data_IF_461177573945
#
_entry.id   IF_461177573945
#
_cell.length_a   1.000
_cell.length_b   1.000
_cell.length_c   1.000
_cell.angle_alpha   90.00
_cell.angle_beta   90.00
_cell.angle_gamma   90.00
#
_symmetry.space_group_name_H-M   'P 1'
#
loop_
_entity.id
_entity.type
_entity.pdbx_description
1 polymer ?
#
# COMPACT_ATOMS: atom_id res chain seq x y z
N UNK A 1 1.53 20.47 -4.14
CA UNK A 1 2.68 20.24 -3.12
C UNK A 1 3.84 19.25 -4.24
N UNK A 2 4.99 19.10 -3.87
CA UNK A 2 5.85 18.87 -4.52
C UNK A 2 6.92 18.61 -3.47
N UNK A 3 7.81 17.53 -3.12
CA UNK A 3 8.93 17.44 -2.23
C UNK A 3 9.65 16.02 -2.46
N UNK A 4 10.91 16.01 -2.08
CA UNK A 4 11.69 14.39 -1.84
C UNK A 4 10.44 14.11 -1.22
N UNK A 5 10.33 13.88 0.17
CA UNK A 5 9.45 12.90 0.95
C UNK A 5 8.45 13.87 2.04
N UNK A 6 7.94 13.52 2.78
CA UNK A 6 6.23 14.03 3.27
C UNK A 6 6.68 12.62 4.47
N UNK A 7 6.91 13.33 5.33
CA UNK A 7 7.59 12.58 6.64
C UNK A 7 6.59 12.89 7.98
N UNK A 8 5.71 12.06 8.05
CA UNK A 8 4.94 12.04 8.99
C UNK A 8 4.96 11.91 10.44
N UNK A 9 5.39 12.78 11.33
CA UNK A 9 5.24 12.35 13.23
C UNK A 9 3.89 12.79 13.00
N UNK A 10 2.89 12.91 13.05
CA UNK A 10 1.86 13.11 13.16
C UNK A 10 0.58 12.69 12.56
N UNK A 11 -0.74 12.85 13.00
CA UNK A 11 -1.59 12.19 11.66
C UNK A 11 -1.80 13.52 10.78
N UNK A 12 -1.74 12.91 9.43
CA UNK A 12 -1.77 14.06 8.36
C UNK A 12 -2.96 13.46 7.26
N UNK A 13 -3.49 14.62 6.91
CA UNK A 13 -4.85 14.41 6.47
C UNK A 13 -4.27 15.34 4.69
N UNK A 14 -4.53 14.55 3.39
CA UNK A 14 -4.59 15.72 2.69
C UNK A 14 -5.61 15.64 1.80
N UNK A 15 -6.33 16.68 1.17
CA UNK A 15 -7.37 16.35 0.23
C UNK A 15 -7.77 17.51 -0.71
N UNK A 16 -7.83 17.20 -2.02
CA UNK A 16 -8.32 18.48 -2.98
C UNK A 16 -6.76 18.36 -3.76
N UNK A 17 -5.58 18.08 -3.32
CA UNK A 17 -4.45 18.06 -3.66
C UNK A 17 -3.80 17.22 -4.93
N UNK A 18 -2.79 17.82 -5.52
CA UNK A 18 -1.98 17.18 -6.44
C UNK A 18 -0.82 17.61 -5.47
N UNK A 19 0.15 16.31 -5.50
CA UNK A 19 1.14 15.69 -4.72
C UNK A 19 2.02 14.65 -5.58
N UNK A 20 3.12 15.56 -5.61
CA UNK A 20 4.09 15.02 -6.82
C UNK A 20 5.13 14.55 -5.87
N UNK A 21 5.66 13.30 -6.05
CA UNK A 21 7.59 13.09 -5.48
C UNK A 21 8.41 13.22 -6.53
N UNK A 22 9.69 14.08 -5.90
CA UNK A 22 10.76 14.58 -7.17
C UNK A 22 12.09 13.73 -6.42
N UNK A 23 12.03 13.04 -7.79
CA UNK A 23 13.27 11.76 -7.38
C UNK A 23 13.48 10.50 -7.02
N UNK A 24 14.12 10.01 -6.81
CA UNK A 24 13.28 8.83 -6.20
C UNK A 24 13.42 8.44 -4.20
N UNK A 25 12.48 8.88 -4.29
CA UNK A 25 11.88 8.72 -3.17
C UNK A 25 10.84 8.25 -2.68
N UNK A 26 10.56 7.67 -1.39
CA UNK A 26 9.09 7.18 -1.32
C UNK A 26 8.18 8.80 -0.85
N UNK A 27 7.30 8.81 -1.38
CA UNK A 27 6.39 10.09 -1.12
C UNK A 27 6.17 10.46 0.59
N UNK A 28 4.82 9.24 0.95
CA UNK A 28 4.90 9.30 2.46
C UNK A 28 4.97 8.24 3.35
N UNK A 29 5.88 9.12 4.17
CA UNK A 29 6.94 7.87 5.48
C UNK A 29 6.54 8.09 6.95
N UNK A 30 6.75 7.21 7.61
CA UNK A 30 6.89 7.63 9.18
C UNK A 30 8.18 7.41 9.79
N UNK A 31 8.51 8.80 10.26
CA UNK A 31 9.38 8.88 11.38
C UNK A 31 9.21 8.40 12.55
N UNK A 32 10.75 8.42 13.38
CA UNK A 32 11.04 8.36 14.55
C UNK A 32 9.39 9.11 15.61
N UNK A 33 8.38 8.70 15.52
CA UNK A 33 7.28 9.35 16.07
C UNK A 33 6.87 8.43 17.69
N UNK A 34 6.73 9.65 18.60
CA UNK A 34 6.34 8.94 19.88
C UNK A 34 4.70 8.17 19.51
N UNK A 35 4.62 8.29 18.68
CA UNK A 35 2.93 7.71 18.29
C UNK A 35 2.77 7.07 17.43
N UNK A 36 2.07 6.46 16.68
CA UNK A 36 1.51 5.76 15.12
C UNK A 36 1.32 6.53 14.79
N UNK A 37 1.22 7.44 13.69
CA UNK A 37 0.70 8.42 12.76
C UNK A 37 -0.41 7.70 11.91
N UNK A 38 -1.69 8.44 11.70
CA UNK A 38 -2.72 8.21 11.00
C UNK A 38 -2.20 8.94 9.60
N UNK A 39 -2.14 8.35 8.10
CA UNK A 39 -2.39 9.14 7.03
C UNK A 39 -3.76 9.09 6.67
N UNK A 40 -4.08 10.21 6.22
CA UNK A 40 -5.65 10.16 5.10
C UNK A 40 -5.48 11.01 4.00
N UNK A 41 -5.50 10.41 2.45
CA UNK A 41 -5.51 11.14 1.30
C UNK A 41 -6.53 11.08 0.60
N UNK A 42 -7.26 11.74 0.06
CA UNK A 42 -8.57 12.23 -0.31
C UNK A 42 -9.01 13.04 -1.39
N UNK A 43 -9.74 12.73 -2.48
CA UNK A 43 -9.80 13.46 -3.30
C UNK A 43 -8.58 13.97 -4.00
N UNK A 44 -7.67 13.25 -4.13
CA UNK A 44 -6.32 13.79 -4.68
C UNK A 44 -5.68 13.51 -5.98
N UNK A 45 -4.90 14.09 -6.53
CA UNK A 45 -3.83 13.33 -7.62
C UNK A 45 -2.39 13.34 -7.26
N UNK A 46 -1.67 11.89 -7.11
CA UNK A 46 -0.22 11.21 -6.22
C UNK A 46 0.24 11.14 -7.64
N UNK A 47 1.67 11.72 -8.00
CA UNK A 47 2.29 11.51 -8.94
C UNK A 47 3.92 10.78 -8.14
N UNK A 48 3.76 9.37 -7.70
CA UNK A 48 4.89 8.55 -7.14
C UNK A 48 6.01 8.28 -8.16
N UNK A 49 7.18 8.85 -7.78
CA UNK A 49 8.62 8.35 -8.52
C UNK A 49 9.16 7.00 -7.75
N UNK A 50 8.79 6.53 -6.31
CA UNK A 50 9.16 5.34 -5.62
C UNK A 50 7.92 4.76 -4.89
N UNK A 51 7.72 3.67 -3.72
CA UNK A 51 7.12 3.74 -2.95
C UNK A 51 5.83 4.91 -2.65
N UNK A 52 4.18 5.08 -2.60
CA UNK A 52 3.78 5.97 -2.44
C UNK A 52 3.64 6.16 -0.75
N UNK A 53 3.29 4.93 -0.30
CA UNK A 53 3.59 4.80 0.95
C UNK A 53 4.29 3.83 1.37
N UNK A 54 5.56 4.37 2.52
CA UNK A 54 6.77 3.73 3.16
C UNK A 54 6.84 3.71 4.67
N UNK A 55 6.70 2.71 5.28
CA UNK A 55 7.31 2.61 6.83
C UNK A 55 8.52 2.28 6.83
N UNK A 56 9.24 3.25 7.20
CA UNK A 56 10.29 3.15 7.06
C UNK A 56 10.96 2.11 8.52
N UNK A 57 10.51 2.74 9.69
CA UNK A 57 10.92 2.15 10.62
C UNK A 57 10.61 1.38 11.45
N UNK A 58 11.43 0.38 11.98
CA UNK A 58 11.24 -1.05 12.76
C UNK A 58 10.32 -1.36 13.81
N UNK A 59 10.30 0.01 14.21
CA UNK A 59 9.01 0.12 15.79
C UNK A 59 8.01 0.88 15.13
N UNK A 60 7.57 1.40 14.27
CA UNK A 60 6.83 2.96 14.11
C UNK A 60 5.98 2.13 13.08
N UNK A 61 5.19 1.67 12.71
CA UNK A 61 3.91 2.31 11.77
C UNK A 61 2.74 3.23 11.41
N UNK A 62 2.35 2.90 10.62
CA UNK A 62 0.90 4.01 10.39
C UNK A 62 -0.44 3.32 10.91
N UNK A 63 -0.84 3.77 12.02
CA UNK A 63 -1.66 3.39 12.64
C UNK A 63 -3.28 3.04 11.38
N UNK A 64 -3.14 3.81 10.66
CA UNK A 64 -3.73 3.43 9.25
C UNK A 64 -3.62 4.14 8.30
N UNK A 65 -3.36 3.65 7.30
CA UNK A 65 -3.66 4.18 5.86
C UNK A 65 -4.72 4.45 4.81
N UNK A 66 -5.36 5.47 5.12
CA UNK A 66 -6.37 5.51 3.92
C UNK A 66 -6.43 6.25 2.62
N UNK A 67 -6.59 5.77 1.65
CA UNK A 67 -6.50 6.78 0.57
C UNK A 67 -7.97 6.41 -0.12
N UNK A 68 -8.67 7.22 -0.79
CA UNK A 68 -10.14 7.65 -0.90
C UNK A 68 -10.21 8.29 -2.05
N UNK A 69 -11.17 7.78 -3.65
CA UNK A 69 -11.52 9.03 -4.51
C UNK A 69 -10.29 9.39 -5.02
N UNK A 70 -9.25 8.78 -5.37
CA UNK A 70 -7.45 9.35 -5.47
C UNK A 70 -7.35 8.65 -7.00
N UNK A 71 -6.50 9.46 -7.69
CA UNK A 71 -5.30 9.03 -8.89
C UNK A 71 -4.43 8.99 -8.35
N UNK A 72 -3.70 7.64 -8.25
CA UNK A 72 -2.51 7.23 -7.69
C UNK A 72 -1.58 7.03 -9.10
N UNK A 73 -0.48 7.85 -9.95
CA UNK A 73 0.04 7.60 -11.08
C UNK A 73 1.21 6.59 -9.93
N UNK A 74 1.70 5.50 -10.58
CA UNK A 74 3.09 4.72 -10.63
C UNK A 74 4.11 4.51 -11.53
N UNK A 75 5.46 4.70 -11.79
CA UNK A 75 6.16 5.00 -12.27
C UNK A 75 7.56 3.89 -12.56
N UNK A 76 7.55 3.42 -11.15
CA UNK A 76 8.85 2.84 -10.91
C UNK A 76 8.37 0.80 -10.59
N UNK A 77 8.83 -0.20 -11.08
CA UNK A 77 8.97 -1.45 -11.24
C UNK A 77 9.20 -1.59 -9.52
N UNK A 78 9.09 -2.56 -9.19
CA UNK A 78 9.26 -3.10 -8.05
C UNK A 78 9.10 -2.01 -6.66
N UNK A 79 8.38 -0.92 -7.10
CA UNK A 79 8.09 -0.05 -5.86
C UNK A 79 6.64 0.04 -5.39
N UNK A 80 6.36 -0.63 -4.67
CA UNK A 80 4.68 -0.69 -4.05
C UNK A 80 3.97 0.52 -3.85
N UNK A 81 2.53 0.51 -4.33
CA UNK A 81 2.11 1.99 -3.62
C UNK A 81 2.35 2.00 -1.83
N UNK A 82 2.18 0.79 -1.10
CA UNK A 82 2.38 0.65 0.65
C UNK A 82 3.83 -0.64 0.18
N UNK A 83 4.70 -0.29 1.25
CA UNK A 83 5.32 -1.44 2.06
C UNK A 83 6.36 -1.01 3.09
N UNK A 84 5.97 -1.42 4.03
CA UNK A 84 6.56 -1.52 5.38
C UNK A 84 7.64 -2.91 6.07
N UNK A 85 8.64 -2.15 6.16
CA UNK A 85 10.01 -2.95 6.95
C UNK A 85 9.56 -2.85 8.45
N UNK A 86 8.82 -2.45 9.11
CA UNK A 86 8.36 -2.82 10.37
C UNK A 86 8.57 -3.92 10.84
N UNK A 87 9.52 -4.15 11.78
CA UNK A 87 9.44 -5.67 12.89
C UNK A 87 8.28 -5.99 13.52
N UNK A 88 8.18 -5.01 14.62
CA UNK A 88 7.66 -5.30 16.11
C UNK A 88 6.41 -3.94 15.80
N UNK A 89 5.38 -3.99 15.10
CA UNK A 89 4.25 -3.20 14.94
C UNK A 89 3.21 -3.95 16.42
N UNK A 90 3.34 -3.38 17.17
CA UNK A 90 2.60 -3.57 18.18
C UNK A 90 1.01 -3.16 18.45
N UNK A 91 0.77 -2.33 17.44
CA UNK A 91 -0.78 -1.70 17.01
C UNK A 91 -1.26 -2.43 15.66
N UNK A 92 -2.42 -2.35 15.83
CA UNK A 92 -3.59 -2.63 14.74
C UNK A 92 -3.21 -1.84 14.08
N UNK A 93 -2.91 -2.39 12.57
CA UNK A 93 -2.70 -1.43 11.54
C UNK A 93 -3.91 -1.70 10.01
N UNK A 94 -4.24 -0.76 9.79
CA UNK A 94 -5.62 -0.66 9.01
C UNK A 94 -4.77 0.09 7.52
N UNK A 95 -5.13 -0.76 6.41
CA UNK A 95 -5.08 0.08 4.95
C UNK A 95 -6.10 -0.05 4.76
N UNK A 96 -6.77 1.19 4.37
CA UNK A 96 -7.71 1.29 3.00
C UNK A 96 -7.31 2.07 2.22
N UNK A 97 -7.76 1.18 0.86
CA UNK A 97 -8.27 2.22 -0.08
C UNK A 97 -9.25 1.55 -0.66
N UNK A 98 -10.05 2.57 -1.13
CA UNK A 98 -11.37 2.77 -1.67
C UNK A 98 -11.23 3.86 -2.61
N UNK A 99 -11.63 3.95 -3.69
CA UNK A 99 -12.84 4.03 -4.83
C UNK A 99 -11.42 4.86 -5.81
N UNK A 100 -9.98 4.55 -5.98
CA UNK A 100 -9.37 5.11 -6.35
C UNK A 100 -9.00 4.71 -8.27
N UNK A 101 -8.17 5.05 -8.14
CA UNK A 101 -7.66 5.02 -10.08
C UNK A 101 -6.33 5.09 -9.53
N UNK A 102 -5.40 3.51 -9.75
CA UNK A 102 -3.73 3.08 -9.63
C UNK A 102 -3.66 3.02 -10.92
N UNK A 103 -2.74 4.22 -11.43
CA UNK A 103 -2.26 3.87 -13.26
C UNK A 103 -0.91 4.08 -13.33
N UNK A 104 -0.32 3.35 -13.60
CA UNK A 104 0.97 3.58 -14.78
C UNK A 104 0.59 3.40 -16.40
N UNK A 105 1.58 4.65 -16.96
CA UNK A 105 1.40 4.65 -18.20
C UNK A 105 1.72 3.35 -19.41
N UNK A 106 2.87 2.59 -19.01
CA UNK A 106 3.22 1.29 -19.66
C UNK A 106 3.16 0.28 -18.61
N UNK A 107 2.83 -1.03 -19.25
CA UNK A 107 2.80 -2.39 -18.51
C UNK A 107 3.70 -2.02 -17.35
N UNK A 108 3.60 -2.09 -15.63
CA UNK A 108 4.84 -1.61 -14.52
C UNK A 108 4.37 -3.04 -13.64
N UNK A 109 5.25 -3.82 -13.75
CA UNK A 109 5.32 -5.05 -12.29
C UNK A 109 5.42 -4.38 -11.29
N UNK A 110 4.49 -4.14 -10.49
CA UNK A 110 4.27 -3.79 -9.05
C UNK A 110 3.53 -4.62 -8.14
N UNK A 111 3.59 -4.23 -6.65
CA UNK A 111 2.40 -4.61 -5.93
C UNK A 111 1.41 -3.57 -5.30
N UNK A 112 0.35 -3.97 -5.28
CA UNK A 112 -0.48 -2.68 -4.24
C UNK A 112 -0.19 -2.36 -3.55
N UNK A 113 -0.08 -3.70 -2.49
CA UNK A 113 0.50 -3.89 -0.78
C UNK A 113 1.60 -4.92 -0.71
N UNK A 114 2.90 -4.37 -0.12
CA UNK A 114 3.80 -5.57 -0.08
C UNK A 114 4.29 -5.28 1.61
N UNK A 115 3.57 -6.03 2.62
CA UNK A 115 3.57 -6.13 4.00
C UNK A 115 4.56 -7.11 4.45
N UNK A 116 6.09 -7.33 4.40
CA UNK A 116 6.40 -8.07 5.66
C UNK A 116 7.43 -8.54 5.01
N UNK A 117 8.39 -9.28 5.65
CA UNK A 117 9.44 -10.05 5.11
C UNK A 117 8.71 -11.80 5.74
N UNK A 118 9.40 -12.48 5.78
CA UNK A 118 8.68 -13.84 6.02
C UNK A 118 9.32 -14.42 7.43
N UNK A 119 11.03 -13.58 7.63
CA UNK A 119 11.54 -14.20 8.77
C UNK A 119 10.69 -13.49 9.82
N UNK A 120 9.90 -12.25 9.78
CA UNK A 120 9.24 -11.32 10.73
C UNK A 120 8.28 -11.51 10.99
N UNK A 121 7.29 -12.32 10.19
CA UNK A 121 5.37 -12.70 10.20
C UNK A 121 5.18 -12.72 11.48
N UNK A 122 6.21 -13.62 12.56
CA UNK A 122 5.62 -13.34 13.64
C UNK A 122 5.78 -12.47 15.12
N UNK A 123 6.04 -11.58 14.60
CA UNK A 123 6.44 -10.49 15.42
C UNK A 123 5.45 -9.55 15.30
N UNK A 124 4.49 -9.44 13.69
CA UNK A 124 3.18 -8.35 13.39
C UNK A 124 1.75 -8.98 14.10
N UNK A 125 1.21 -7.82 14.54
CA UNK A 125 0.22 -7.72 15.13
C UNK A 125 -1.12 -7.12 14.39
N UNK A 126 -2.05 -8.08 13.57
CA UNK A 126 -3.29 -7.67 12.76
C UNK A 126 -3.19 -6.53 12.03
N UNK A 127 -2.25 -6.57 10.84
CA UNK A 127 -3.15 -5.93 9.43
C UNK A 127 -4.36 -6.31 8.98
N UNK A 128 -5.11 -5.26 9.35
CA UNK A 128 -6.72 -5.43 8.34
C UNK A 128 -6.30 -4.67 7.03
N UNK A 129 -6.65 -5.25 5.76
CA UNK A 129 -5.93 -4.28 4.77
C UNK A 129 -7.84 -4.54 3.96
N UNK A 130 -8.10 -3.54 3.33
CA UNK A 130 -9.90 -3.10 2.36
C UNK A 130 -9.36 -2.51 1.12
N UNK A 131 -9.41 -3.37 -0.02
CA UNK A 131 -9.30 -2.98 -1.08
C UNK A 131 -10.56 -2.94 -1.98
N UNK A 132 -11.15 -1.78 -2.33
CA UNK A 132 -12.55 -1.44 -2.58
C UNK A 132 -12.96 -0.37 -3.20
N UNK A 133 -13.60 -1.19 -4.77
CA UNK A 133 -14.16 -0.08 -5.37
C UNK A 133 -12.57 0.60 -6.58
N UNK A 134 -11.99 -0.08 -6.67
CA UNK A 134 -10.58 0.63 -7.18
C UNK A 134 -10.58 -0.06 -8.64
N UNK A 135 -9.96 0.86 -9.82
CA UNK A 135 -9.38 0.63 -11.05
C UNK A 135 -7.92 0.48 -11.15
N UNK A 136 -7.57 -0.85 -11.46
CA UNK A 136 -6.06 -0.70 -11.50
C UNK A 136 -6.21 -1.18 -13.12
N UNK A 137 -4.91 -0.04 -13.53
CA UNK A 137 -4.33 -0.26 -14.71
C UNK A 137 -3.05 0.05 -15.18
N UNK A 138 -3.08 -1.31 -16.03
CA UNK A 138 -1.33 -1.03 -16.37
C UNK A 138 -0.45 -1.43 -15.20
N UNK A 139 -0.75 -1.48 -13.95
CA UNK A 139 -0.06 -2.25 -12.85
C UNK A 139 -0.35 -3.35 -13.02
N UNK A 140 0.58 -4.53 -12.54
CA UNK A 140 0.28 -6.11 -12.25
C UNK A 140 1.85 -6.88 -11.53
N UNK A 141 1.02 -7.95 -10.75
CA UNK A 141 2.06 -9.07 -10.34
C UNK A 141 2.01 -10.15 -10.91
N UNK A 142 2.54 -11.18 -11.65
CA UNK A 142 2.36 -12.05 -12.21
C UNK A 142 1.38 -12.83 -10.88
N UNK A 143 1.95 -12.97 -9.91
CA UNK A 143 1.02 -14.11 -8.43
C UNK A 143 0.14 -13.61 -7.81
N UNK A 144 0.35 -12.13 -7.49
CA UNK A 144 -0.27 -11.78 -6.05
C UNK A 144 0.14 -10.14 -6.17
N UNK A 145 -0.96 -9.54 -5.75
CA UNK A 145 -0.48 -8.16 -5.49
C UNK A 145 -0.45 -7.42 -4.56
N UNK A 146 -1.39 -8.57 -3.54
CA UNK A 146 -1.38 -8.08 -2.17
C UNK A 146 -0.86 -8.94 -1.28
N UNK A 147 0.61 -8.51 -0.97
CA UNK A 147 1.76 -9.17 -0.15
C UNK A 147 1.79 -9.02 1.39
N UNK A 148 0.97 -10.22 1.96
CA UNK A 148 1.10 -9.68 3.81
C UNK A 148 0.81 -10.83 4.34
N UNK A 149 1.82 -11.32 5.43
CA UNK A 149 2.30 -12.71 5.58
C UNK A 149 1.38 -12.62 7.33
N UNK A 150 0.69 -11.66 8.07
CA UNK A 150 -0.04 -11.70 9.00
C UNK A 150 -1.06 -10.40 8.92
N UNK A 151 -2.20 -11.33 8.52
CA UNK A 151 -3.18 -10.29 8.41
C UNK A 151 -4.55 -10.61 9.74
N UNK A 152 -5.19 -9.90 10.59
CA UNK A 152 -6.13 -9.95 11.08
C UNK A 152 -7.47 -9.96 10.47
N UNK A 153 -7.68 -9.69 8.97
CA UNK A 153 -8.85 -9.22 7.83
C UNK A 153 -8.32 -8.77 7.09
N UNK A 154 -8.79 -9.30 5.74
CA UNK A 154 -8.74 -9.16 4.41
C UNK A 154 -10.02 -8.98 3.91
N UNK A 155 -10.34 -7.11 3.17
CA UNK A 155 -11.51 -7.28 1.87
C UNK A 155 -10.84 -6.91 1.07
N UNK A 156 -11.12 -7.61 -0.36
CA UNK A 156 -11.09 -7.27 -1.77
C UNK A 156 -12.10 -7.73 -2.39
N UNK A 157 -12.97 -6.12 -2.91
CA UNK A 157 -14.48 -6.60 -3.27
C UNK A 157 -14.34 -5.53 -4.30
N UNK A 158 -15.25 -5.33 -5.69
CA UNK A 158 -15.99 -4.48 -6.91
C UNK A 158 -14.36 -3.69 -7.25
N UNK A 159 -13.09 -4.26 -7.60
CA UNK A 159 -11.91 -3.61 -8.08
C UNK A 159 -12.11 -3.93 -9.77
N UNK A 160 -11.93 -3.52 -10.10
CA UNK A 160 -11.18 -3.52 -11.81
C UNK A 160 -10.22 -3.45 -11.98
N UNK A 161 -9.31 -4.52 -12.74
CA UNK A 161 -7.95 -4.54 -13.12
C UNK A 161 -8.04 -4.33 -14.76
N UNK A 162 -7.20 -3.87 -15.74
CA UNK A 162 -7.10 -3.82 -16.42
C UNK A 162 -5.65 -3.72 -17.52
N UNK A 163 -4.68 -4.80 -18.39
CA UNK A 163 -3.44 -4.22 -18.57
C UNK A 163 -3.38 -4.48 -19.85
N UNK A 164 -2.51 -4.03 -20.61
CA UNK A 164 -2.03 -3.84 -21.81
C UNK A 164 -1.04 -4.94 -22.36
N UNK A 165 -1.38 -6.07 -22.85
CA UNK A 165 -0.03 -6.76 -23.72
C UNK A 165 0.70 -7.91 -22.49
N UNK A 166 -0.20 -8.18 -21.03
CA UNK A 166 0.63 -9.12 -20.28
C UNK A 166 -0.75 -9.91 -20.43
N UNK A 167 -0.01 -11.29 -20.08
CA UNK A 167 -1.36 -12.07 -19.76
C UNK A 167 -1.13 -12.67 -18.21
N UNK A 168 -2.02 -11.68 -17.24
CA UNK A 168 -2.34 -11.92 -16.14
C UNK A 168 -2.75 -12.98 -15.47
N UNK A 169 -2.46 -14.13 -14.77
CA UNK A 169 -3.40 -15.26 -14.27
C UNK A 169 -3.46 -14.58 -13.00
N UNK A 170 -5.14 -14.39 -12.73
CA UNK A 170 -4.97 -14.21 -10.96
C UNK A 170 -4.66 -13.28 -10.06
N UNK A 171 -4.61 -12.42 -10.50
CA UNK A 171 -3.90 -11.08 -9.50
C UNK A 171 -4.41 -10.35 -8.77
N UNK A 172 -6.02 -10.24 -8.40
CA UNK A 172 -6.54 -9.47 -7.36
C UNK A 172 -6.53 -10.68 -6.32
N UNK A 173 -6.71 -11.69 -6.33
CA UNK A 173 -6.94 -12.89 -4.96
C UNK A 173 -5.42 -13.54 -4.33
N UNK A 174 -4.49 -13.13 -4.68
CA UNK A 174 -3.90 -13.98 -3.71
C UNK A 174 -3.16 -12.82 -2.59
N UNK A 175 -3.46 -13.51 -1.35
CA UNK A 175 -2.91 -13.21 -0.64
C UNK A 175 -1.31 -14.18 -0.21
N UNK A 176 -0.10 -14.09 0.00
CA UNK A 176 0.91 -15.30 -0.33
C UNK A 176 1.69 -15.12 1.48
N UNK A 177 1.87 -16.29 1.98
CA UNK A 177 1.72 -16.80 3.15
C UNK A 177 0.74 -17.11 3.85
N UNK A 178 -0.01 -18.26 3.97
CA UNK A 178 -1.04 -18.66 4.46
C UNK A 178 -0.22 -19.27 5.90
N UNK A 179 1.09 -19.35 6.59
CA UNK A 179 1.46 -19.67 7.37
C UNK A 179 1.66 -18.79 8.48
N UNK A 180 0.52 -18.95 9.38
CA UNK A 180 0.18 -18.05 9.97
C UNK A 180 -1.14 -17.48 9.84
N UNK A 181 -2.38 -17.79 8.67
CA UNK A 181 -3.75 -18.11 8.93
C UNK A 181 -4.29 -19.20 9.71
N UNK A 182 -4.98 -19.14 10.69
CA UNK A 182 -6.43 -20.38 10.92
C UNK A 182 -6.98 -20.48 9.21
N UNK A 183 -6.78 -22.36 9.45
CA UNK A 183 -7.09 -22.97 8.19
C UNK A 183 -8.72 -22.23 7.44
N UNK A 184 -9.46 -21.97 8.27
CA UNK A 184 -10.66 -21.26 8.23
C UNK A 184 -10.80 -19.80 7.38
N UNK A 185 -9.68 -19.31 7.33
CA UNK A 185 -9.56 -17.94 6.93
C UNK A 185 -8.74 -17.90 5.36
N UNK A 186 -8.63 -19.13 4.92
CA UNK A 186 -8.05 -19.13 4.10
C UNK A 186 -9.12 -18.91 2.14
#
# INVERSE_FOLDING_TARGET
ISGPELRCKYNAAFKNLHIAASGNYNLFTTTNATYDPTLHVEDCTVDAAYNVVYDSHNTQNFKSVYFGNSIVKMTVANKPFYSTKAKDAHTQQLIRLDNNVFYAETPLQNYLINCGDRSRAFQRTRLQVEVTNNTIYNIYQPNIMIRAYVLAGLTVTKNVGYYTGVTAKNYLTGVYDTAGFPADKA
#
